data_IF_184184381711
#
_entry.id   IF_184184381711
#
_cell.length_a   1.000
_cell.length_b   1.000
_cell.length_c   1.000
_cell.angle_alpha   90.00
_cell.angle_beta   90.00
_cell.angle_gamma   90.00
#
_symmetry.space_group_name_H-M   'P 1'
#
loop_
_entity.id
_entity.type
_entity.pdbx_description
1 polymer ?
#
# COMPACT_ATOMS: atom_id res chain seq x y z
N UNK A 1 16.39 -6.10 1.16
CA UNK A 1 15.44 -7.55 0.41
C UNK A 1 14.31 -6.75 1.04
N UNK A 2 13.07 -7.31 0.71
CA UNK A 2 11.91 -6.99 0.74
C UNK A 2 11.20 -7.41 2.38
N UNK A 3 12.10 -8.65 2.88
CA UNK A 3 11.99 -8.68 4.46
C UNK A 3 12.47 -7.69 5.06
N UNK A 4 12.77 -6.90 4.73
CA UNK A 4 13.36 -6.02 6.00
C UNK A 4 12.19 -4.34 6.47
N UNK A 5 11.13 -4.47 5.83
CA UNK A 5 10.17 -4.10 5.67
C UNK A 5 9.39 -3.90 6.92
N UNK A 6 8.91 -2.59 7.54
CA UNK A 6 7.93 -3.23 8.53
C UNK A 6 6.49 -3.12 7.57
N UNK A 7 5.39 -3.96 8.53
CA UNK A 7 3.79 -3.76 8.08
C UNK A 7 3.74 -2.35 7.62
N UNK A 8 4.15 -1.14 8.57
CA UNK A 8 3.73 0.41 8.06
C UNK A 8 4.36 0.58 6.45
N UNK A 9 5.71 0.37 6.16
CA UNK A 9 6.26 0.75 5.10
C UNK A 9 5.98 -0.14 3.62
N UNK A 10 5.10 -1.41 4.28
CA UNK A 10 4.53 -2.34 2.85
C UNK A 10 3.09 -1.75 2.83
N UNK A 11 2.57 -1.59 4.20
CA UNK A 11 0.99 -0.83 3.63
C UNK A 11 1.42 0.97 2.55
N UNK A 12 2.55 1.61 3.11
CA UNK A 12 2.58 2.57 2.36
C UNK A 12 3.23 2.40 1.21
N UNK A 13 4.00 1.34 0.70
CA UNK A 13 4.56 1.06 -0.54
C UNK A 13 3.36 -0.03 -1.21
N UNK A 14 2.44 -0.18 -0.98
CA UNK A 14 1.17 -0.89 -1.50
C UNK A 14 0.58 -0.03 -2.31
N UNK A 15 0.77 0.99 -1.23
CA UNK A 15 -0.75 2.64 -1.84
C UNK A 15 -0.21 3.38 -2.15
N UNK A 16 1.13 3.63 -2.75
CA UNK A 16 2.27 4.54 -3.57
C UNK A 16 1.38 4.56 -4.85
N UNK A 17 1.66 2.85 -5.76
CA UNK A 17 0.87 3.16 -7.03
C UNK A 17 -0.36 3.69 -6.81
N UNK A 18 -1.30 3.40 -5.92
CA UNK A 18 -2.93 4.11 -6.34
C UNK A 18 -2.78 5.68 -5.99
N UNK A 19 -1.79 6.10 -5.21
CA UNK A 19 -1.82 7.62 -4.96
C UNK A 19 -1.20 8.04 -6.16
N UNK A 20 -0.02 7.44 -6.85
CA UNK A 20 0.35 7.70 -7.80
C UNK A 20 -0.87 8.40 -8.79
N UNK A 21 -1.87 7.69 -9.49
CA UNK A 21 -3.19 7.87 -10.00
C UNK A 21 -4.35 8.97 -9.50
N UNK A 22 -3.54 8.98 -8.10
CA UNK A 22 -5.15 10.04 -7.79
C UNK A 22 -5.90 9.34 -6.69
N UNK A 23 -5.42 7.82 -6.40
CA UNK A 23 -6.67 7.49 -5.30
C UNK A 23 -6.62 8.35 -3.78
N UNK A 24 -7.88 8.62 -3.70
CA UNK A 24 -8.78 9.36 -2.56
C UNK A 24 -8.61 8.35 -1.41
N UNK A 25 -7.48 8.20 -0.51
CA UNK A 25 -7.86 6.64 0.49
C UNK A 25 -8.79 7.55 1.54
N UNK A 26 -9.66 6.79 2.23
CA UNK A 26 -10.60 6.73 3.19
C UNK A 26 -9.87 6.60 5.19
N UNK A 27 -8.23 5.52 4.88
CA UNK A 27 -7.67 6.07 5.84
C UNK A 27 -6.93 7.23 5.86
N UNK A 28 -7.36 7.66 7.36
CA UNK A 28 -6.98 9.29 7.55
C UNK A 28 -4.95 9.61 7.30
N UNK A 29 -5.06 8.50 7.55
CA UNK A 29 -3.23 8.51 8.23
C UNK A 29 -2.43 8.33 6.60
N UNK A 30 -3.01 7.08 5.59
CA UNK A 30 -2.70 7.38 3.93
C UNK A 30 -3.05 8.18 3.39
N UNK A 31 -3.65 9.09 3.79
CA UNK A 31 -5.05 10.17 3.05
C UNK A 31 -3.52 11.96 3.74
N UNK A 32 -3.35 11.77 4.97
CA UNK A 32 -2.09 12.26 5.57
C UNK A 32 -1.14 12.64 5.49
N UNK A 33 -0.55 11.09 4.74
CA UNK A 33 0.89 10.90 5.03
C UNK A 33 1.16 11.33 3.10
N UNK A 34 0.06 11.07 1.84
CA UNK A 34 0.58 11.10 0.91
C UNK A 34 -0.09 12.74 0.28
N UNK A 35 -0.82 13.40 0.94
CA UNK A 35 -0.56 14.98 1.05
C UNK A 35 0.47 15.58 1.38
N UNK A 36 1.71 15.10 2.05
CA UNK A 36 2.62 15.92 2.10
C UNK A 36 3.65 15.61 0.47
N UNK A 37 3.12 15.16 -0.15
CA UNK A 37 3.67 14.98 -1.29
C UNK A 37 2.96 15.24 -2.69
N UNK A 38 3.99 16.13 -3.23
CA UNK A 38 3.48 17.36 -4.41
C UNK A 38 3.06 16.44 -5.86
N UNK A 39 3.47 15.26 -5.52
CA UNK A 39 3.11 14.15 -7.06
C UNK A 39 1.47 13.45 -6.73
N UNK A 40 1.49 13.79 -5.31
CA UNK A 40 -0.25 13.34 -5.05
C UNK A 40 -1.37 14.17 -5.26
N UNK A 41 -1.40 14.14 -6.34
CA UNK A 41 -2.71 14.67 -6.95
C UNK A 41 -4.27 13.97 -6.85
N UNK A 42 -4.72 13.95 -6.14
CA UNK A 42 -6.55 13.45 -5.43
C UNK A 42 -7.37 13.68 -6.78
N UNK A 43 -7.35 12.10 -7.26
CA UNK A 43 -8.80 12.43 -8.87
C UNK A 43 -9.76 11.99 -7.64
N UNK A 44 -10.97 12.56 -8.05
CA UNK A 44 -12.18 11.82 -7.50
C UNK A 44 -13.02 10.59 -8.66
N UNK A 45 -12.18 10.64 -9.89
CA UNK A 45 -12.78 9.70 -10.80
C UNK A 45 -11.53 8.83 -11.16
N UNK A 46 -10.78 8.48 -9.86
CA UNK A 46 -9.85 7.48 -10.07
C UNK A 46 -10.38 6.10 -10.14
N UNK A 47 -9.86 5.48 -10.96
CA UNK A 47 -10.55 4.00 -10.97
C UNK A 47 -9.28 3.02 -11.00
N UNK A 48 -9.38 1.78 -10.80
CA UNK A 48 -8.65 0.69 -10.80
C UNK A 48 -8.08 0.46 -11.86
N UNK A 49 -8.78 -0.03 -12.82
CA UNK A 49 -8.45 0.03 -14.54
C UNK A 49 -7.18 0.83 -14.54
N UNK A 50 -6.70 1.62 -14.21
CA UNK A 50 -5.91 2.56 -14.70
C UNK A 50 -4.17 1.85 -14.13
N UNK A 51 -4.37 1.40 -13.38
CA UNK A 51 -3.31 0.44 -12.80
C UNK A 51 -2.40 -0.79 -14.31
N UNK A 52 -1.00 -0.35 -14.08
CA UNK A 52 -0.91 -1.49 -15.29
C UNK A 52 -0.02 -2.55 -14.97
N UNK A 53 -0.54 -3.52 -15.47
CA UNK A 53 -0.10 -4.94 -14.74
C UNK A 53 0.89 -5.28 -14.34
N UNK A 54 2.06 -4.13 -14.23
CA UNK A 54 3.56 -4.92 -13.75
C UNK A 54 3.09 -4.10 -11.91
N UNK A 55 1.76 -2.64 -11.94
CA UNK A 55 1.69 -2.20 -10.65
C UNK A 55 0.55 -3.20 -9.87
N UNK A 56 -0.07 -4.07 -10.75
CA UNK A 56 -1.14 -5.45 -10.17
C UNK A 56 -0.34 -5.98 -9.70
N UNK A 57 0.68 -6.50 -10.44
CA UNK A 57 1.51 -7.57 -9.92
C UNK A 57 2.37 -7.51 -8.83
N UNK A 58 3.27 -6.04 -8.58
CA UNK A 58 3.36 -5.63 -7.46
C UNK A 58 2.68 -5.55 -6.21
N UNK A 59 1.41 -4.92 -6.35
CA UNK A 59 0.32 -4.77 -5.25
C UNK A 59 -0.21 -5.84 -4.83
N UNK A 60 0.07 -7.08 -5.32
CA UNK A 60 -0.49 -8.27 -4.92
C UNK A 60 0.91 -9.13 -4.23
N UNK A 61 1.79 -9.12 -4.96
CA UNK A 61 2.75 -9.07 -4.51
C UNK A 61 3.11 -8.80 -2.83
N UNK A 62 3.18 -7.57 -2.83
CA UNK A 62 3.18 -7.10 -1.04
C UNK A 62 2.26 -6.96 -0.50
N UNK A 63 1.04 -7.64 -1.04
CA UNK A 63 -0.49 -8.08 -0.49
C UNK A 63 -0.34 -9.22 0.31
N UNK A 64 0.51 -10.38 -0.55
CA UNK A 64 1.36 -11.67 0.09
C UNK A 64 1.85 -11.20 1.05
N UNK A 65 3.37 -10.91 1.22
CA UNK A 65 3.65 -10.12 2.20
C UNK A 65 3.57 -9.83 3.56
N UNK A 66 2.26 -8.71 3.41
CA UNK A 66 1.96 -8.12 4.40
C UNK A 66 0.57 -9.49 5.71
N UNK A 67 0.32 -10.49 4.36
CA UNK A 67 -0.57 -11.54 4.77
C UNK A 67 0.34 -12.65 5.55
N UNK A 68 1.55 -12.65 5.27
CA UNK A 68 2.44 -13.58 5.61
C UNK A 68 2.98 -13.05 7.28
N UNK A 69 3.24 -11.73 6.93
CA UNK A 69 3.99 -10.76 7.91
C UNK A 69 2.63 -10.87 9.63
N UNK A 70 2.07 -11.11 8.78
CA UNK A 70 0.11 -11.03 10.12
C UNK A 70 0.47 -12.54 10.48
N UNK A 71 0.47 -13.23 9.53
CA UNK A 71 0.60 -14.58 10.52
C UNK A 71 1.48 -14.85 11.39
N UNK A 72 2.65 -14.41 11.38
CA UNK A 72 3.81 -14.58 11.73
C UNK A 72 4.07 -14.48 13.49
N UNK A 73 3.42 -12.78 13.03
CA UNK A 73 3.29 -11.52 14.31
C UNK A 73 2.12 -12.47 15.20
N UNK A 74 0.95 -13.01 14.58
CA UNK A 74 0.19 -13.84 15.47
C UNK A 74 0.17 -15.40 16.26
N UNK A 75 1.55 -15.81 15.02
CA UNK A 75 1.57 -17.14 16.51
C UNK A 75 2.82 -16.58 17.44
N UNK A 76 3.54 -15.99 17.38
CA UNK A 76 4.56 -15.24 18.01
C UNK A 76 3.78 -14.50 19.06
N UNK A 77 2.63 -14.81 19.33
CA UNK A 77 1.67 -13.67 20.30
C UNK A 77 0.95 -14.73 20.96
N UNK A 78 0.54 -16.10 20.37
CA UNK A 78 0.21 -17.67 21.45
C UNK A 78 1.19 -17.74 22.22
N UNK A 79 2.26 -17.89 21.92
CA UNK A 79 3.62 -18.74 22.73
C UNK A 79 3.80 -17.64 24.11
#
# INVERSE_FOLDING_TARGET
MMGELSPHQLRIFRNAFYARHGKIFKSKDLNEFFKKYECYQPDPNFDESRLNEIEKANIEKISGYEKELKKLNQNRKKE
#
